data_IF_625850177861
#
_entry.id   IF_625850177861
#
_cell.length_a   1.000
_cell.length_b   1.000
_cell.length_c   1.000
_cell.angle_alpha   90.00
_cell.angle_beta   90.00
_cell.angle_gamma   90.00
#
_symmetry.space_group_name_H-M   'P 1'
#
loop_
_entity.id
_entity.type
_entity.pdbx_description
1 polymer ?
#
# COMPACT_ATOMS: atom_id res chain seq x y z
N UNK A 1 -35.18 34.45 -6.56
CA UNK A 1 -33.60 34.53 -6.43
C UNK A 1 -33.32 34.69 -7.70
N UNK A 2 -33.02 36.32 -7.65
CA UNK A 2 -32.47 36.41 -8.76
C UNK A 2 -31.14 35.96 -9.15
N UNK A 3 -30.28 35.52 -10.41
CA UNK A 3 -28.83 34.67 -10.50
C UNK A 3 -27.74 35.65 -10.48
N UNK A 4 -26.81 35.59 -10.83
CA UNK A 4 -25.65 36.41 -10.63
C UNK A 4 -25.31 36.76 -11.90
N UNK A 5 -26.03 37.65 -13.16
CA UNK A 5 -25.47 38.10 -14.24
C UNK A 5 -24.61 39.01 -14.84
N UNK A 6 -23.32 37.93 -14.73
CA UNK A 6 -22.20 38.21 -15.33
C UNK A 6 -21.91 38.05 -16.72
N UNK A 7 -21.18 39.73 -17.25
CA UNK A 7 -21.06 40.11 -18.47
C UNK A 7 -19.87 39.83 -19.04
N UNK A 8 -19.50 39.86 -20.25
CA UNK A 8 -18.07 40.07 -20.78
C UNK A 8 -17.20 40.63 -20.13
N UNK A 9 -17.47 41.66 -19.56
CA UNK A 9 -16.25 43.04 -19.04
C UNK A 9 -15.82 42.19 -17.72
N UNK A 10 -16.73 41.84 -17.07
CA UNK A 10 -16.68 41.28 -15.68
C UNK A 10 -15.73 39.91 -16.04
N UNK A 11 -15.80 39.18 -16.75
CA UNK A 11 -15.15 38.32 -17.18
C UNK A 11 -13.50 38.64 -17.66
N UNK A 12 -13.19 39.90 -18.05
CA UNK A 12 -12.13 40.68 -18.99
C UNK A 12 -11.40 41.23 -17.68
N UNK A 13 -11.45 40.93 -16.51
CA UNK A 13 -10.53 41.53 -15.24
C UNK A 13 -10.17 41.05 -14.63
N UNK A 14 -8.68 40.86 -14.57
CA UNK A 14 -7.92 39.71 -13.85
C UNK A 14 -8.01 39.62 -12.38
N UNK A 15 -8.72 38.57 -12.45
CA UNK A 15 -9.94 38.43 -10.90
C UNK A 15 -8.53 37.48 -10.22
N UNK A 16 -8.21 38.32 -9.21
CA UNK A 16 -7.00 37.33 -8.51
C UNK A 16 -7.68 37.57 -7.07
N UNK A 17 -8.39 36.10 -6.78
CA UNK A 17 -9.07 35.57 -5.44
C UNK A 17 -9.01 34.46 -5.10
N UNK A 18 -7.78 34.33 -3.73
CA UNK A 18 -7.10 33.73 -2.86
C UNK A 18 -7.86 32.59 -2.37
N UNK A 19 -9.43 32.80 -2.07
CA UNK A 19 -10.21 31.79 -2.16
C UNK A 19 -10.34 31.11 -3.29
N UNK A 20 -10.71 31.38 -4.11
CA UNK A 20 -10.91 30.78 -5.90
C UNK A 20 -9.63 29.92 -6.64
N UNK A 21 -8.33 30.44 -6.32
CA UNK A 21 -7.18 30.07 -6.35
C UNK A 21 -7.26 29.18 -5.57
N UNK A 22 -7.19 28.44 -3.96
CA UNK A 22 -7.01 27.18 -3.21
C UNK A 22 -8.38 26.46 -3.38
N UNK A 23 -9.59 27.13 -3.92
CA UNK A 23 -10.49 26.13 -3.79
C UNK A 23 -10.26 25.13 -5.64
N UNK A 24 -9.51 26.15 -6.71
CA UNK A 24 -9.56 25.32 -7.76
C UNK A 24 -8.49 25.06 -7.76
N UNK A 25 -7.26 24.83 -6.63
CA UNK A 25 -6.05 24.40 -6.98
C UNK A 25 -5.86 23.38 -7.36
N UNK A 26 -5.90 22.69 -8.47
CA UNK A 26 -5.45 21.63 -9.11
C UNK A 26 -3.86 20.62 -8.54
N UNK A 27 -3.85 19.21 -8.33
CA UNK A 27 -2.46 18.99 -7.54
C UNK A 27 -1.57 18.75 -8.86
N UNK A 28 -0.41 19.59 -8.80
CA UNK A 28 0.85 19.25 -10.31
C UNK A 28 1.29 18.04 -10.39
N UNK A 29 1.08 17.88 -11.67
CA UNK A 29 1.97 16.68 -12.56
C UNK A 29 3.10 16.15 -11.33
N UNK A 30 2.93 14.64 -10.85
CA UNK A 30 4.45 14.19 -10.42
C UNK A 30 5.40 14.06 -11.35
N UNK A 31 6.57 14.43 -10.79
CA UNK A 31 7.56 14.12 -11.69
C UNK A 31 7.72 12.73 -12.30
N UNK A 32 8.28 12.65 -13.44
CA UNK A 32 7.99 11.24 -13.73
C UNK A 32 9.50 10.21 -13.47
N UNK A 33 9.58 10.13 -11.78
CA UNK A 33 10.62 9.43 -11.32
C UNK A 33 10.58 7.87 -11.71
N UNK A 34 11.80 7.07 -12.61
CA UNK A 34 11.88 5.71 -12.52
C UNK A 34 12.37 4.97 -11.18
N UNK A 35 11.64 4.69 -10.67
CA UNK A 35 11.03 4.02 -9.37
C UNK A 35 11.72 2.93 -9.49
N UNK A 36 12.64 2.77 -8.04
CA UNK A 36 13.41 1.10 -8.00
C UNK A 36 13.16 0.12 -8.21
N UNK A 37 12.96 -0.61 -9.26
CA UNK A 37 12.54 -2.12 -9.28
C UNK A 37 12.99 -3.42 -9.11
N UNK A 38 13.31 -4.26 -8.13
CA UNK A 38 13.63 -5.03 -7.53
C UNK A 38 13.83 -6.35 -9.28
N UNK A 39 14.97 -7.00 -9.25
CA UNK A 39 15.45 -7.91 -10.35
C UNK A 39 15.85 -9.37 -9.36
N UNK A 40 16.13 -9.45 -8.26
CA UNK A 40 16.38 -10.61 -7.55
C UNK A 40 14.91 -11.34 -6.92
N UNK A 41 14.78 -12.44 -7.00
CA UNK A 41 13.14 -12.93 -5.75
C UNK A 41 13.78 -12.59 -4.70
N UNK A 42 12.95 -12.48 -3.85
CA UNK A 42 12.79 -12.17 -2.45
C UNK A 42 13.58 -10.55 -2.01
N UNK A 43 14.03 -9.99 -2.89
CA UNK A 43 14.64 -8.90 -2.86
C UNK A 43 14.18 -7.37 -2.43
N UNK A 44 12.85 -7.61 -2.67
CA UNK A 44 11.86 -6.78 -2.27
C UNK A 44 10.15 -6.86 -2.14
N UNK A 45 9.40 -7.74 -1.25
CA UNK A 45 7.91 -8.29 -1.03
C UNK A 45 7.22 -7.09 -0.37
N UNK A 46 6.06 -6.81 -1.16
CA UNK A 46 5.07 -5.78 -1.05
C UNK A 46 4.14 -6.92 0.01
N UNK A 47 3.55 -6.31 0.67
CA UNK A 47 2.45 -6.83 1.74
C UNK A 47 1.02 -6.20 1.66
N UNK A 48 0.13 -6.44 1.54
CA UNK A 48 -1.10 -5.49 1.08
C UNK A 48 -2.14 -6.27 1.51
N UNK A 49 -2.93 -5.63 2.63
CA UNK A 49 -4.15 -6.30 3.19
C UNK A 49 -5.35 -5.76 2.95
N UNK A 50 -6.60 -6.84 2.50
CA UNK A 50 -7.88 -6.17 2.23
C UNK A 50 -8.70 -6.86 3.30
N UNK A 51 -10.05 -6.02 3.28
CA UNK A 51 -11.38 -6.88 3.68
C UNK A 51 -12.05 -5.68 4.78
N UNK A 52 -13.26 -5.67 5.28
CA UNK A 52 -13.62 -6.83 5.39
C UNK A 52 -14.68 -7.84 4.24
N UNK A 53 -14.26 -9.10 3.50
CA UNK A 53 -14.57 -9.87 2.93
C UNK A 53 -16.12 -9.68 3.15
N UNK A 54 -17.19 -9.59 2.14
CA UNK A 54 -18.67 -9.44 2.48
C UNK A 54 -19.36 -10.02 1.52
N UNK A 55 -19.67 -11.03 1.35
CA UNK A 55 -20.36 -12.84 2.41
C UNK A 55 -18.64 -12.93 3.00
N UNK A 56 -18.64 -13.53 4.10
CA UNK A 56 -17.39 -14.19 4.34
C UNK A 56 -17.07 -15.63 3.81
N UNK A 57 -15.81 -15.85 3.31
CA UNK A 57 -15.30 -17.09 2.66
C UNK A 57 -16.28 -18.51 2.96
N UNK A 58 -16.34 -18.92 2.46
CA UNK A 58 -17.03 -21.08 3.12
C UNK A 58 -15.95 -20.97 4.33
N UNK A 59 -14.65 -20.52 4.27
CA UNK A 59 -14.15 -21.65 5.66
C UNK A 59 -14.50 -20.32 7.06
N UNK A 60 -15.10 -19.51 6.46
CA UNK A 60 -15.50 -17.78 7.78
C UNK A 60 -14.59 -16.49 7.56
N UNK A 61 -13.24 -17.19 6.44
CA UNK A 61 -12.42 -15.77 6.52
C UNK A 61 -12.73 -14.48 6.20
N UNK A 62 -12.42 -13.84 6.69
CA UNK A 62 -13.33 -12.39 6.39
C UNK A 62 -12.06 -11.33 6.02
N UNK A 63 -10.40 -11.72 5.87
CA UNK A 63 -9.70 -10.65 5.34
C UNK A 63 -8.85 -11.46 4.41
N UNK A 64 -8.06 -10.56 3.98
CA UNK A 64 -6.59 -11.31 3.04
C UNK A 64 -5.08 -10.76 3.22
N UNK A 65 -4.28 -11.25 2.98
CA UNK A 65 -3.27 -10.61 2.83
C UNK A 65 -2.77 -11.00 1.42
N UNK A 66 -2.04 -10.17 0.80
CA UNK A 66 -1.51 -9.78 -0.73
C UNK A 66 0.40 -10.22 -0.34
N UNK A 67 0.90 -10.82 -0.76
CA UNK A 67 2.53 -10.95 -1.16
C UNK A 67 3.07 -10.55 -2.29
N UNK A 68 3.61 -10.08 -2.80
CA UNK A 68 3.77 -9.52 -4.38
C UNK A 68 5.14 -9.30 -3.96
N UNK A 69 6.16 -10.56 -4.71
CA UNK A 69 7.31 -10.62 -4.88
C UNK A 69 7.77 -9.82 -6.28
N UNK A 70 8.81 -8.13 -5.89
CA UNK A 70 9.03 -7.47 -6.32
C UNK A 70 9.48 -7.96 -7.73
N UNK A 71 10.46 -8.53 -7.55
CA UNK A 71 11.62 -9.44 -8.42
C UNK A 71 10.91 -9.96 -9.44
N UNK A 72 10.62 -11.64 -8.86
CA UNK A 72 9.91 -12.66 -9.91
C UNK A 72 7.99 -12.04 -10.43
N UNK A 73 7.94 -11.00 -9.49
CA UNK A 73 6.36 -10.81 -9.81
C UNK A 73 4.77 -12.33 -9.30
N UNK A 74 5.87 -13.18 -8.53
CA UNK A 74 5.27 -14.11 -7.72
C UNK A 74 3.83 -13.72 -6.65
N UNK A 75 2.83 -13.80 -6.53
CA UNK A 75 2.15 -13.32 -5.72
C UNK A 75 1.38 -14.62 -4.63
N UNK A 76 1.64 -14.66 -3.51
CA UNK A 76 1.25 -15.19 -2.28
C UNK A 76 -0.10 -14.78 -1.77
N UNK A 77 -1.53 -15.63 -1.43
CA UNK A 77 -2.80 -14.81 -0.77
C UNK A 77 -2.96 -16.06 0.32
N UNK A 78 -3.23 -15.12 1.54
CA UNK A 78 -3.32 -15.60 2.59
C UNK A 78 -4.68 -15.35 3.10
N UNK A 79 -5.41 -15.99 3.38
CA UNK A 79 -6.74 -16.01 3.89
C UNK A 79 -6.70 -16.10 5.54
N UNK A 80 -7.63 -14.82 6.14
CA UNK A 80 -7.17 -14.33 7.15
C UNK A 80 -8.78 -14.11 8.12
N UNK A 81 -8.97 -14.56 9.62
CA UNK A 81 -10.34 -14.58 10.19
C UNK A 81 -10.28 -13.10 11.23
N UNK A 82 -9.04 -12.80 11.19
CA UNK A 82 -8.98 -11.24 12.07
C UNK A 82 -7.74 -10.67 11.87
N UNK A 83 -7.46 -9.58 11.55
CA UNK A 83 -6.41 -8.66 11.56
C UNK A 83 -5.01 -8.82 12.18
N UNK A 84 -5.40 -9.50 13.01
CA UNK A 84 -4.54 -10.18 14.41
C UNK A 84 -3.54 -11.27 13.85
N UNK A 85 -3.66 -12.07 12.46
CA UNK A 85 -3.29 -13.20 12.56
C UNK A 85 -1.99 -12.58 11.50
N UNK A 86 -1.88 -11.31 10.92
CA UNK A 86 -0.76 -11.25 9.89
C UNK A 86 0.86 -11.30 10.68
N UNK A 87 1.30 -10.91 11.50
CA UNK A 87 2.34 -11.20 12.43
C UNK A 87 2.69 -12.88 12.27
N UNK A 88 1.93 -13.89 12.31
CA UNK A 88 2.31 -15.33 12.31
C UNK A 88 2.24 -15.13 11.28
N UNK A 89 1.09 -15.07 10.55
CA UNK A 89 1.19 -14.95 9.28
C UNK A 89 2.73 -14.91 8.44
N UNK A 90 3.17 -13.73 8.35
CA UNK A 90 4.75 -13.54 7.71
C UNK A 90 5.64 -13.87 8.44
N UNK A 91 5.82 -14.34 9.67
CA UNK A 91 6.65 -15.36 10.01
C UNK A 91 6.89 -16.68 9.63
N UNK A 92 5.42 -17.37 9.39
CA UNK A 92 5.71 -18.79 8.57
C UNK A 92 5.94 -18.59 6.83
N UNK A 93 5.09 -17.42 6.31
CA UNK A 93 5.60 -17.37 5.00
C UNK A 93 7.39 -16.62 4.74
N UNK A 94 8.15 -16.31 5.94
CA UNK A 94 9.33 -15.89 5.63
C UNK A 94 10.23 -17.18 5.77
N UNK A 95 9.62 -18.37 6.67
CA UNK A 95 10.61 -19.20 6.74
C UNK A 95 10.37 -20.63 5.63
N UNK A 96 8.95 -19.99 4.97
CA UNK A 96 8.51 -20.77 3.96
C UNK A 96 9.05 -20.65 2.57
N UNK A 97 9.37 -19.27 2.75
CA UNK A 97 9.61 -18.82 1.19
C UNK A 97 11.04 -18.88 1.05
N UNK A 98 11.82 -19.20 1.87
CA UNK A 98 13.44 -19.05 1.87
C UNK A 98 13.78 -20.53 1.63
N UNK A 99 13.35 -21.61 2.45
CA UNK A 99 13.40 -22.59 2.38
C UNK A 99 12.89 -23.36 1.10
N UNK A 100 12.08 -22.89 0.23
CA UNK A 100 11.08 -23.05 -0.48
C UNK A 100 12.05 -23.07 -2.22
N UNK A 101 12.51 -21.51 -2.14
CA UNK A 101 13.01 -21.05 -3.10
C UNK A 101 14.07 -20.55 -3.18
N UNK A 102 15.40 -20.82 -2.04
CA UNK A 102 16.82 -20.66 -1.56
C UNK A 102 17.31 -19.20 -1.97
N UNK A 103 16.07 -18.12 -1.62
CA UNK A 103 16.48 -16.64 -1.46
C UNK A 103 16.42 -16.43 -0.24
N UNK A 104 16.59 -14.83 -0.04
CA UNK A 104 16.54 -14.30 1.21
C UNK A 104 15.76 -13.64 0.84
N UNK A 105 14.70 -13.13 1.93
CA UNK A 105 14.03 -12.10 1.96
C UNK A 105 14.66 -11.27 2.28
N UNK A 106 14.73 -9.81 1.61
CA UNK A 106 15.86 -9.10 1.97
C UNK A 106 14.88 -7.63 2.53
N UNK A 107 13.86 -7.03 2.13
CA UNK A 107 12.85 -6.23 2.30
C UNK A 107 11.39 -6.07 2.37
N UNK A 108 10.56 -5.75 3.39
CA UNK A 108 9.17 -5.85 3.14
C UNK A 108 8.75 -4.44 3.20
N UNK A 109 7.63 -3.83 1.89
CA UNK A 109 7.34 -3.16 1.79
C UNK A 109 5.82 -3.32 2.54
N UNK A 110 4.75 -2.38 3.03
CA UNK A 110 3.87 -2.34 3.90
C UNK A 110 3.40 -0.66 3.44
N UNK A 111 1.72 -0.93 3.46
CA UNK A 111 1.03 0.36 3.23
C UNK A 111 1.26 1.68 4.58
N UNK A 112 2.30 1.16 5.78
CA UNK A 112 2.20 1.39 6.85
C UNK A 112 1.25 1.37 7.81
N UNK A 113 0.18 0.15 7.44
CA UNK A 113 -1.17 0.07 8.19
C UNK A 113 -0.52 -0.37 9.69
N UNK A 114 -1.53 -0.36 10.54
CA UNK A 114 -1.07 -0.29 12.15
C UNK A 114 -0.31 -1.94 12.59
N UNK A 115 -1.17 -2.55 12.17
CA UNK A 115 -0.55 -4.11 11.88
C UNK A 115 1.03 -4.15 11.52
N UNK A 116 1.30 -4.01 10.67
CA UNK A 116 2.51 -3.72 9.87
C UNK A 116 3.93 -3.29 11.00
N UNK A 117 2.82 -2.25 11.60
CA UNK A 117 3.62 -1.15 12.59
C UNK A 117 3.87 -1.46 13.91
N UNK A 118 3.53 -2.73 13.68
CA UNK A 118 3.92 -3.45 15.61
C UNK A 118 5.68 -3.39 15.69
N UNK A 119 5.68 -3.24 17.26
CA UNK A 119 6.93 -3.46 17.98
C UNK A 119 7.57 -5.08 17.23
N UNK A 120 6.70 -5.81 17.51
CA UNK A 120 7.00 -7.44 17.27
C UNK A 120 7.31 -7.46 15.91
N UNK A 121 6.56 -7.09 14.80
CA UNK A 121 7.31 -7.44 13.45
C UNK A 121 8.75 -6.49 13.30
N UNK A 122 8.73 -5.18 13.63
CA UNK A 122 9.83 -4.73 13.70
C UNK A 122 11.17 -5.55 14.56
N UNK A 123 11.11 -5.81 15.21
CA UNK A 123 12.17 -6.52 16.70
C UNK A 123 12.38 -7.80 15.66
N UNK A 124 11.10 -8.45 14.94
CA UNK A 124 11.41 -9.76 14.57
C UNK A 124 12.12 -9.28 13.00
N UNK A 125 11.97 -8.79 12.01
CA UNK A 125 12.34 -8.61 10.85
C UNK A 125 14.02 -7.56 11.60
N UNK A 126 14.40 -6.81 12.03
CA UNK A 126 15.69 -6.36 12.37
C UNK A 126 16.61 -7.65 12.96
N UNK A 127 15.64 -8.43 14.13
CA UNK A 127 16.99 -9.77 14.40
C UNK A 127 16.76 -10.69 13.78
N UNK A 128 16.52 -10.83 12.45
CA UNK A 128 17.21 -11.43 11.70
C UNK A 128 17.55 -10.88 10.29
N UNK A 129 17.86 -9.50 9.99
CA UNK A 129 18.49 -8.60 9.01
C UNK A 129 17.15 -8.37 7.85
N UNK A 130 16.20 -8.27 7.61
CA UNK A 130 14.98 -7.74 7.32
C UNK A 130 14.67 -6.62 7.12
N UNK A 131 14.82 -5.64 5.84
CA UNK A 131 14.78 -3.95 6.07
C UNK A 131 12.88 -3.89 6.26
#
# INVERSE_FOLDING_TARGET
MEGLHLTKSDLAQDYSCEVCEVAKARRMSYKNTKPYRAHVPLERVHIDKGGPITPPTFGGKRYYELYVDGGSRYKWLFLLTSKSESFDNFKKFHVTVERQHDYKLKTIMTDNAKEYMSKELNAYCSGIGIE
#
